data_IF_926535601169
#
_entry.id   IF_926535601169
#
_cell.length_a   1.000
_cell.length_b   1.000
_cell.length_c   1.000
_cell.angle_alpha   90.00
_cell.angle_beta   90.00
_cell.angle_gamma   90.00
#
_symmetry.space_group_name_H-M   'P 1'
#
loop_
_entity.id
_entity.type
_entity.pdbx_description
1 polymer ?
#
# COMPACT_ATOMS: atom_id res chain seq x y z
N UNK A 1 -3.79 28.37 13.97
CA UNK A 1 -2.66 28.34 14.58
C UNK A 1 -1.68 27.75 14.47
N UNK A 2 -0.74 28.37 13.80
CA UNK A 2 0.38 27.23 12.76
C UNK A 2 1.32 27.73 14.04
N UNK A 3 1.77 26.21 14.63
CA UNK A 3 3.08 26.34 15.79
C UNK A 3 4.33 25.92 14.57
N UNK A 4 4.82 27.23 14.76
CA UNK A 4 6.42 26.85 13.97
C UNK A 4 7.12 26.32 14.62
N UNK A 5 7.63 24.85 14.05
CA UNK A 5 9.07 24.01 15.05
C UNK A 5 10.00 25.22 15.08
N UNK A 6 10.49 25.89 15.75
CA UNK A 6 11.65 26.45 15.76
C UNK A 6 12.92 25.19 16.18
N UNK A 7 13.67 24.86 15.34
CA UNK A 7 14.89 24.41 15.88
C UNK A 7 15.80 24.71 16.08
N UNK A 8 15.37 24.71 17.57
CA UNK A 8 17.05 25.26 18.37
C UNK A 8 18.73 24.71 17.82
N UNK A 9 18.86 25.11 17.57
CA UNK A 9 20.46 25.25 17.61
C UNK A 9 21.32 24.65 18.54
N UNK A 10 22.20 23.59 18.15
CA UNK A 10 23.43 23.29 19.59
C UNK A 10 24.42 24.96 19.00
N UNK A 11 24.75 24.93 20.63
CA UNK A 11 26.02 26.19 20.12
C UNK A 11 27.23 25.69 19.41
N UNK A 12 27.42 26.14 18.40
CA UNK A 12 28.78 26.30 17.48
C UNK A 12 28.49 25.25 16.18
N UNK A 13 26.76 25.19 16.24
CA UNK A 13 26.56 24.52 14.27
C UNK A 13 26.44 25.85 13.61
N UNK A 14 27.94 25.28 12.95
CA UNK A 14 27.87 26.54 11.15
C UNK A 14 26.46 26.26 10.72
N UNK A 15 25.60 27.22 9.94
CA UNK A 15 25.25 27.55 8.97
C UNK A 15 25.99 26.43 7.55
N UNK A 16 25.39 25.54 6.96
CA UNK A 16 25.82 25.20 5.98
C UNK A 16 26.07 25.65 5.08
N UNK A 17 25.62 27.02 4.24
CA UNK A 17 25.83 27.87 3.71
C UNK A 17 27.72 28.89 3.87
N UNK A 18 27.76 28.43 5.11
CA UNK A 18 29.46 28.78 5.35
C UNK A 18 29.97 28.05 5.25
N UNK A 19 29.95 26.80 5.09
CA UNK A 19 31.49 25.87 5.07
C UNK A 19 32.12 26.36 4.34
N UNK A 20 33.49 26.23 4.14
CA UNK A 20 34.46 25.72 3.30
C UNK A 20 34.08 25.02 2.41
N UNK A 21 34.24 25.57 1.49
CA UNK A 21 34.00 24.01 0.03
C UNK A 21 35.17 23.80 0.13
N UNK A 22 34.75 22.60 0.45
CA UNK A 22 35.57 21.08 0.67
C UNK A 22 36.40 20.45 -0.97
N UNK A 23 37.80 20.96 -0.87
CA UNK A 23 38.75 20.45 -2.12
C UNK A 23 37.97 19.45 -3.27
N UNK A 24 38.29 20.03 -4.34
CA UNK A 24 38.14 19.26 -5.34
C UNK A 24 38.93 17.98 -6.15
N UNK A 25 38.96 17.53 -5.15
CA UNK A 25 39.65 15.99 -5.19
C UNK A 25 38.25 14.87 -5.61
N UNK A 26 39.12 14.36 -7.08
CA UNK A 26 38.47 13.71 -7.33
C UNK A 26 38.45 12.06 -6.95
N UNK A 27 38.67 11.97 -5.11
CA UNK A 27 38.32 10.26 -4.38
C UNK A 27 37.96 11.06 -3.31
N UNK A 28 37.18 12.18 -3.34
CA UNK A 28 36.18 12.08 -1.92
C UNK A 28 35.25 10.71 -1.88
N UNK A 29 35.99 9.84 -1.27
CA UNK A 29 34.97 9.30 -0.40
C UNK A 29 33.53 9.72 0.61
N UNK A 30 32.85 9.70 -0.28
CA UNK A 30 31.71 10.94 0.92
C UNK A 30 31.25 10.25 1.57
N UNK A 31 31.26 10.76 3.04
CA UNK A 31 30.62 10.16 4.25
C UNK A 31 29.48 9.40 4.27
N UNK A 32 29.73 8.03 4.86
CA UNK A 32 28.01 6.98 4.82
C UNK A 32 27.25 8.11 5.52
N UNK A 33 26.08 7.34 4.29
CA UNK A 33 24.71 8.70 4.35
C UNK A 33 24.38 8.31 5.61
N UNK A 34 23.79 9.27 6.48
CA UNK A 34 23.01 9.37 7.51
C UNK A 34 21.68 9.87 7.43
N UNK A 35 20.64 9.20 8.04
CA UNK A 35 18.86 9.69 8.34
C UNK A 35 19.06 10.06 9.59
N UNK A 36 18.69 11.12 9.38
CA UNK A 36 18.63 12.33 11.04
C UNK A 36 16.80 12.33 10.73
N UNK A 37 16.49 11.73 11.51
CA UNK A 37 14.64 12.33 11.77
C UNK A 37 14.63 13.13 13.23
N UNK A 38 14.07 14.38 13.24
CA UNK A 38 14.08 15.38 14.46
C UNK A 38 12.63 14.54 15.37
N UNK A 39 11.62 13.86 14.71
CA UNK A 39 10.85 13.39 15.61
C UNK A 39 9.99 12.32 14.74
N UNK A 40 9.28 11.24 15.40
CA UNK A 40 8.32 10.29 14.81
C UNK A 40 7.23 10.42 15.51
N UNK A 41 5.91 10.78 15.02
CA UNK A 41 4.41 10.20 15.78
C UNK A 41 3.75 9.31 15.18
N UNK A 42 3.53 8.21 15.36
CA UNK A 42 2.49 7.08 15.15
C UNK A 42 1.38 6.50 15.95
N UNK A 43 0.77 6.82 15.45
CA UNK A 43 -0.62 6.16 16.21
C UNK A 43 -0.85 4.92 16.20
N UNK A 44 -0.97 4.68 15.86
CA UNK A 44 -1.09 2.61 15.75
C UNK A 44 -0.27 2.14 14.33
N UNK A 45 0.20 0.60 14.83
CA UNK A 45 1.21 0.10 14.30
C UNK A 45 0.33 -1.51 14.23
N UNK A 46 0.01 -2.36 13.27
CA UNK A 46 -1.36 -3.37 13.18
C UNK A 46 -0.82 -4.25 12.48
N UNK A 47 -1.63 -5.62 12.12
CA UNK A 47 -1.73 -6.32 10.92
C UNK A 47 -0.45 -6.40 10.80
N UNK A 48 0.92 -7.57 11.05
CA UNK A 48 2.05 -7.26 10.53
C UNK A 48 2.92 -6.39 10.07
N UNK A 49 2.70 -5.46 10.76
CA UNK A 49 3.64 -3.81 9.99
C UNK A 49 4.75 -3.84 11.44
N UNK A 50 5.99 -2.98 10.04
CA UNK A 50 6.93 -2.93 11.34
C UNK A 50 7.65 -1.90 11.15
N UNK A 51 8.08 -0.88 12.17
CA UNK A 51 8.54 0.24 12.29
C UNK A 51 9.79 -0.18 12.21
N UNK A 52 10.91 0.51 11.69
CA UNK A 52 11.97 0.44 11.69
C UNK A 52 13.32 1.22 11.72
N UNK A 53 14.31 1.96 12.81
CA UNK A 53 15.02 2.69 12.64
C UNK A 53 16.75 1.70 12.39
N UNK A 54 17.08 2.64 11.68
CA UNK A 54 18.43 2.08 11.12
C UNK A 54 18.59 1.39 9.71
N UNK A 55 20.01 0.42 9.56
CA UNK A 55 19.42 -0.37 7.97
C UNK A 55 18.92 -1.77 8.24
N UNK A 56 18.47 -1.41 6.49
CA UNK A 56 17.80 -3.05 6.12
C UNK A 56 18.57 -3.36 5.29
N UNK A 57 18.80 -4.90 5.02
CA UNK A 57 19.33 -5.11 3.56
C UNK A 57 18.20 -5.73 3.25
N UNK A 58 17.40 -6.60 3.31
CA UNK A 58 16.12 -7.38 2.93
C UNK A 58 14.80 -7.15 3.58
N UNK A 59 13.78 -6.94 2.98
CA UNK A 59 12.44 -6.70 2.87
C UNK A 59 11.43 -7.53 2.10
N UNK A 60 10.68 -8.28 2.40
CA UNK A 60 9.82 -8.82 1.61
C UNK A 60 8.28 -8.48 2.80
N UNK A 61 7.52 -8.04 2.12
CA UNK A 61 6.30 -7.09 2.44
C UNK A 61 5.18 -8.14 1.33
N UNK A 62 4.09 -9.11 2.26
CA UNK A 62 2.96 -9.69 1.67
C UNK A 62 1.98 -9.16 2.09
N UNK A 63 0.90 -9.15 1.53
CA UNK A 63 -0.27 -8.44 1.28
C UNK A 63 -1.99 -9.42 0.55
N UNK A 64 -2.32 -10.10 1.30
CA UNK A 64 -3.41 -10.41 0.65
C UNK A 64 -4.98 -10.41 1.43
N UNK A 65 -5.72 -9.69 0.80
CA UNK A 65 -6.75 -9.26 1.19
C UNK A 65 -8.20 -9.47 0.33
N UNK A 66 -8.94 -10.23 1.07
CA UNK A 66 -10.84 -10.17 0.30
C UNK A 66 -11.68 -9.09 1.37
N UNK A 67 -12.35 -7.99 0.54
CA UNK A 67 -13.42 -7.76 1.33
C UNK A 67 -14.65 -7.86 0.31
N UNK A 68 -15.54 -8.28 0.84
CA UNK A 68 -17.25 -8.78 0.13
C UNK A 68 -17.95 -8.38 1.45
N UNK A 69 -18.61 -7.71 0.51
CA UNK A 69 -20.01 -6.63 0.45
C UNK A 69 -21.44 -7.48 0.46
N UNK A 70 -22.17 -7.95 1.61
CA UNK A 70 -23.16 -8.71 0.86
C UNK A 70 -24.43 -8.29 1.29
N UNK A 71 -25.70 -8.22 0.27
CA UNK A 71 -26.91 -7.97 0.76
C UNK A 71 -27.55 -8.85 1.55
N UNK A 72 -27.09 -10.44 1.12
CA UNK A 72 -27.87 -11.22 1.95
C UNK A 72 -26.99 -11.53 3.21
N UNK A 73 -27.65 -12.39 3.96
CA UNK A 73 -27.27 -12.50 5.75
C UNK A 73 -25.63 -13.67 5.33
N UNK A 74 -24.44 -12.75 6.06
CA UNK A 74 -23.71 -13.88 6.23
C UNK A 74 -23.53 -14.90 6.71
N UNK A 75 -24.30 -15.92 7.58
CA UNK A 75 -25.15 -17.03 8.31
C UNK A 75 -25.48 -17.55 6.96
N UNK A 76 -26.42 -17.36 5.92
CA UNK A 76 -26.49 -18.53 4.85
C UNK A 76 -25.79 -18.35 3.77
N UNK A 77 -24.98 -16.92 3.25
CA UNK A 77 -24.19 -17.26 2.23
C UNK A 77 -22.62 -18.16 2.39
N UNK A 78 -22.42 -17.84 1.19
CA UNK A 78 -21.28 -19.19 0.73
C UNK A 78 -20.02 -18.34 1.26
N UNK A 79 -18.99 -19.41 2.12
CA UNK A 79 -17.49 -18.69 2.60
C UNK A 79 -16.87 -18.38 1.03
N UNK A 80 -15.58 -17.46 1.63
CA UNK A 80 -14.80 -16.78 0.66
C UNK A 80 -13.47 -17.23 1.25
N UNK A 81 -12.97 -17.56 -0.31
CA UNK A 81 -11.95 -18.35 -0.50
C UNK A 81 -11.10 -17.65 -1.62
N UNK A 82 -9.61 -17.66 -1.13
CA UNK A 82 -8.30 -17.00 -1.85
C UNK A 82 -8.05 -17.72 -2.91
N UNK A 83 -8.35 -19.37 -2.92
CA UNK A 83 -8.22 -19.87 -3.96
C UNK A 83 -9.34 -19.73 -5.35
N UNK A 84 -10.46 -19.01 -5.13
CA UNK A 84 -11.28 -18.93 -5.35
C UNK A 84 -11.17 -17.33 -6.46
N UNK A 85 -10.00 -16.57 -6.34
CA UNK A 85 -9.96 -15.49 -7.06
C UNK A 85 -8.62 -15.63 -8.03
N UNK A 86 -8.48 -15.75 -9.16
CA UNK A 86 -6.92 -15.86 -9.94
C UNK A 86 -5.81 -14.79 -9.18
N UNK A 87 -6.42 -13.45 -8.76
CA UNK A 87 -5.50 -12.51 -8.27
C UNK A 87 -4.73 -13.09 -7.84
N UNK A 88 -4.70 -13.85 -6.61
CA UNK A 88 -3.86 -14.41 -5.41
C UNK A 88 -3.21 -15.84 -5.47
N UNK A 89 -3.20 -16.13 -6.45
CA UNK A 89 -2.58 -17.10 -7.44
C UNK A 89 -1.74 -16.72 -8.42
N UNK A 90 -1.62 -15.76 -8.96
CA UNK A 90 -1.25 -15.40 -10.43
C UNK A 90 0.26 -14.83 -10.13
N UNK A 91 1.28 -15.00 -11.09
CA UNK A 91 2.98 -14.51 -10.63
C UNK A 91 2.78 -13.22 -10.57
N UNK A 92 3.46 -12.65 -9.73
CA UNK A 92 4.54 -11.31 -9.93
C UNK A 92 4.18 -11.12 -11.22
N UNK A 93 3.79 -9.98 -12.19
CA UNK A 93 4.18 -9.49 -13.63
C UNK A 93 6.08 -9.52 -13.81
N UNK A 94 6.15 -10.43 -14.97
CA UNK A 94 7.69 -10.13 -14.96
C UNK A 94 8.15 -8.51 -15.14
N UNK A 95 9.17 -8.12 -14.80
CA UNK A 95 9.95 -6.81 -15.70
C UNK A 95 9.68 -6.97 -17.07
N UNK A 96 9.03 -5.71 -17.24
CA UNK A 96 8.27 -5.60 -18.61
C UNK A 96 9.40 -5.89 -20.27
N UNK A 97 9.21 -6.15 -21.12
CA UNK A 97 9.95 -7.05 -22.28
C UNK A 97 11.06 -5.70 -22.05
N UNK A 98 10.35 -3.94 -22.06
CA UNK A 98 11.64 -2.87 -22.31
C UNK A 98 12.51 -2.76 -21.19
N UNK A 99 12.55 -3.35 -20.24
CA UNK A 99 12.94 -3.28 -18.69
C UNK A 99 14.35 -4.44 -19.26
N UNK A 100 14.19 -5.71 -19.91
CA UNK A 100 14.73 -6.67 -19.92
C UNK A 100 15.39 -6.21 -21.39
N UNK A 101 14.66 -5.59 -22.08
CA UNK A 101 15.96 -5.19 -23.42
C UNK A 101 17.24 -3.93 -23.01
N UNK A 102 16.66 -3.01 -21.60
CA UNK A 102 17.50 -2.35 -21.13
C UNK A 102 18.83 -2.99 -19.85
N UNK A 103 17.76 -4.27 -19.41
CA UNK A 103 19.09 -4.85 -18.96
C UNK A 103 20.32 -5.55 -19.85
N UNK A 104 20.37 -5.76 -21.24
CA UNK A 104 20.86 -6.01 -22.08
C UNK A 104 22.13 -5.01 -22.80
N UNK A 105 22.05 -3.63 -22.02
CA UNK A 105 22.93 -2.68 -21.62
C UNK A 105 22.84 -1.64 -20.70
N UNK A 106 23.58 -2.81 -19.59
CA UNK A 106 23.36 -2.17 -18.38
C UNK A 106 23.87 -1.07 -18.14
N UNK A 107 23.41 0.34 -17.87
CA UNK A 107 24.18 1.53 -17.55
C UNK A 107 23.98 1.56 -16.15
N UNK A 108 25.46 1.88 -16.34
CA UNK A 108 25.96 2.44 -14.58
C UNK A 108 25.99 3.30 -14.30
N UNK A 109 25.13 3.66 -13.29
CA UNK A 109 24.79 4.92 -12.28
C UNK A 109 25.61 5.05 -11.36
N UNK A 110 26.95 5.83 -11.37
CA UNK A 110 27.20 6.64 -10.09
C UNK A 110 26.85 7.57 -9.47
N UNK A 111 25.71 7.60 -8.35
CA UNK A 111 25.17 8.40 -8.25
C UNK A 111 26.38 9.09 -6.66
N UNK A 112 26.79 10.64 -6.31
CA UNK A 112 27.20 11.10 -5.40
C UNK A 112 26.82 11.78 -4.66
N UNK A 113 26.52 12.12 -3.32
CA UNK A 113 25.78 12.54 -2.86
C UNK A 113 26.61 13.35 -2.35
N UNK A 114 27.01 14.82 -2.46
CA UNK A 114 27.99 15.66 -1.50
C UNK A 114 27.17 15.88 -0.46
N UNK A 115 25.89 16.44 -0.27
CA UNK A 115 25.44 15.88 0.98
C UNK A 115 25.24 14.61 1.64
N UNK A 116 25.91 13.76 2.79
CA UNK A 116 25.27 12.54 3.16
C UNK A 116 24.11 12.82 3.81
N UNK A 117 23.70 13.25 4.24
CA UNK A 117 22.52 13.68 5.40
C UNK A 117 21.18 14.11 4.66
N UNK A 118 20.65 12.97 5.03
CA UNK A 118 18.95 13.11 4.85
C UNK A 118 18.28 13.52 6.21
N UNK A 119 18.00 15.09 6.15
CA UNK A 119 17.70 15.88 7.37
C UNK A 119 15.64 16.16 7.39
N UNK A 120 15.16 15.41 7.82
CA UNK A 120 14.01 15.57 8.01
C UNK A 120 13.25 15.95 9.40
N UNK A 121 12.52 16.73 9.55
CA UNK A 121 11.83 17.30 10.59
C UNK A 121 11.46 16.70 11.19
N UNK A 122 9.60 16.30 11.18
CA UNK A 122 9.12 15.54 11.85
C UNK A 122 8.13 14.36 10.57
N UNK A 123 8.22 13.13 11.03
CA UNK A 123 6.99 12.22 10.48
C UNK A 123 5.74 12.10 11.31
N UNK A 124 4.46 12.38 10.89
CA UNK A 124 3.41 11.79 11.09
C UNK A 124 2.19 10.72 10.55
N UNK A 125 2.10 9.91 11.42
CA UNK A 125 1.47 8.77 11.00
C UNK A 125 0.78 8.48 11.68
N UNK A 126 -1.08 7.95 10.67
CA UNK A 126 -1.98 7.48 11.89
C UNK A 126 -1.91 6.00 11.73
N UNK A 127 -1.59 5.41 10.80
CA UNK A 127 -1.68 3.86 10.98
C UNK A 127 -0.37 3.10 10.06
N UNK A 128 0.44 2.34 10.30
CA UNK A 128 0.84 1.64 9.40
C UNK A 128 0.38 0.01 9.66
N UNK A 129 -0.49 -0.38 9.01
CA UNK A 129 -1.13 -1.95 8.55
C UNK A 129 -0.71 -2.49 7.73
N UNK A 130 -1.24 -4.02 7.65
CA UNK A 130 -1.28 -5.02 6.62
C UNK A 130 0.03 -5.04 5.77
N UNK A 131 1.23 -5.55 6.56
CA UNK A 131 2.19 -5.91 6.06
C UNK A 131 2.97 -4.60 5.80
N UNK A 132 2.51 -3.67 5.47
CA UNK A 132 2.91 -1.86 5.88
C UNK A 132 4.41 -2.16 6.76
N UNK A 133 5.67 -1.30 6.24
CA UNK A 133 7.06 -0.92 6.76
C UNK A 133 7.44 0.37 6.92
N UNK A 134 7.13 1.20 7.72
CA UNK A 134 8.28 2.44 7.72
C UNK A 134 9.49 2.39 8.58
N UNK A 135 10.36 2.61 7.08
CA UNK A 135 12.18 2.60 7.52
C UNK A 135 12.62 3.77 8.08
N UNK A 136 13.32 4.31 8.46
CA UNK A 136 14.51 5.34 8.33
C UNK A 136 15.81 4.59 8.43
N UNK A 137 16.70 4.87 7.66
CA UNK A 137 17.96 3.96 7.33
C UNK A 137 17.79 3.88 6.17
N UNK A 138 18.44 2.66 5.64
CA UNK A 138 19.30 2.46 4.63
C UNK A 138 18.11 1.23 3.71
N UNK A 139 17.77 1.07 3.25
CA UNK A 139 16.88 -0.39 2.49
C UNK A 139 17.23 -0.54 1.11
N UNK A 140 18.05 -1.73 1.28
CA UNK A 140 19.23 -2.53 -0.21
C UNK A 140 18.33 -2.72 -0.82
N UNK A 141 17.53 -4.08 -0.43
CA UNK A 141 16.45 -4.82 -1.45
C UNK A 141 15.22 -4.74 -0.81
N UNK A 142 14.10 -4.36 -1.25
CA UNK A 142 12.44 -3.72 -0.49
C UNK A 142 11.47 -4.55 -1.54
N UNK A 143 11.30 -5.76 -1.00
CA UNK A 143 9.98 -6.37 -2.33
C UNK A 143 8.94 -6.12 -1.24
N UNK A 144 8.23 -5.50 -2.13
CA UNK A 144 6.65 -5.41 -1.27
C UNK A 144 5.63 -5.44 -2.38
N UNK A 145 4.48 -6.52 -2.25
CA UNK A 145 3.56 -7.29 -2.81
C UNK A 145 2.20 -7.18 -2.03
N UNK A 146 1.29 -6.90 -2.74
CA UNK A 146 -0.11 -6.27 -2.34
C UNK A 146 -1.39 -6.63 -3.03
N UNK A 147 -2.03 -7.56 -3.07
CA UNK A 147 -2.99 -8.19 -3.28
C UNK A 147 -4.66 -8.18 -2.59
N UNK A 148 -5.60 -7.27 -3.49
CA UNK A 148 -6.35 -7.00 -2.84
C UNK A 148 -7.80 -7.08 -3.43
N UNK A 149 -9.13 -7.74 -3.12
CA UNK A 149 -10.20 -7.61 -4.14
C UNK A 149 -11.49 -7.38 -3.28
N UNK A 150 -11.92 -6.40 -3.85
CA UNK A 150 -13.28 -5.80 -2.98
C UNK A 150 -14.01 -6.19 -3.90
N UNK A 151 -15.42 -6.70 -3.54
CA UNK A 151 -16.33 -7.49 -4.33
C UNK A 151 -17.98 -6.94 -3.57
N UNK A 152 -18.82 -7.08 -4.10
CA UNK A 152 -20.07 -6.24 -3.78
C UNK A 152 -20.91 -7.31 -4.39
N UNK A 153 -21.64 -8.25 -3.65
CA UNK A 153 -23.03 -9.18 -3.96
C UNK A 153 -24.04 -8.41 -3.40
N UNK A 154 -25.03 -7.78 -4.47
CA UNK A 154 -26.37 -7.01 -4.63
C UNK A 154 -27.70 -8.77 -5.48
N UNK A 155 -28.25 -8.88 -4.44
CA UNK A 155 -29.69 -9.54 -4.83
C UNK A 155 -30.14 -8.54 -6.64
N UNK A 156 -30.17 -10.08 -7.55
CA UNK A 156 -30.42 -9.62 -8.83
C UNK A 156 -32.22 -9.14 -8.89
N UNK A 157 -31.92 -7.79 -9.54
CA UNK A 157 -33.78 -7.45 -9.47
C UNK A 157 -34.16 -8.61 -9.93
N UNK A 158 -35.76 -8.46 -10.03
CA UNK A 158 -36.21 -9.86 -10.80
C UNK A 158 -36.20 -9.20 -11.73
N UNK A 159 -36.05 -10.19 -12.77
CA UNK A 159 -36.17 -9.62 -14.21
C UNK A 159 -36.84 -9.57 -14.88
N UNK A 160 -38.03 -8.23 -14.77
CA UNK A 160 -38.98 -7.61 -15.82
C UNK A 160 -38.79 -8.69 -17.22
N UNK A 161 -39.89 -9.34 -17.30
CA UNK A 161 -40.38 -10.26 -18.42
C UNK A 161 -40.85 -9.12 -18.78
N UNK A 162 -40.24 -8.90 -20.28
CA UNK A 162 -41.26 -7.42 -21.14
C UNK A 162 -41.93 -8.52 -21.46
N UNK A 163 -43.17 -8.83 -21.17
CA UNK A 163 -44.86 -9.54 -21.99
C UNK A 163 -44.75 -8.87 -23.49
N UNK A 164 -44.25 -9.58 -24.37
CA UNK A 164 -44.99 -8.66 -25.70
C UNK A 164 -45.99 -8.74 -25.71
N UNK A 165 -46.77 -7.62 -25.95
CA UNK A 165 -48.33 -7.15 -25.77
C UNK A 165 -49.01 -8.35 -26.48
N UNK A 166 -48.93 -9.16 -27.22
CA UNK A 166 -49.68 -9.66 -28.26
C UNK A 166 -49.79 -11.05 -27.38
N UNK A 167 -49.25 -11.52 -26.00
CA UNK A 167 -49.42 -13.42 -25.67
C UNK A 167 -50.01 -13.25 -24.78
N UNK A 168 -51.36 -13.49 -24.54
CA UNK A 168 -52.50 -13.25 -23.70
C UNK A 168 -51.77 -14.29 -22.63
N UNK A 169 -51.55 -14.09 -21.28
CA UNK A 169 -51.08 -14.60 -20.81
C UNK A 169 -52.16 -15.86 -19.96
N UNK A 170 -51.40 -17.28 -19.68
CA UNK A 170 -52.54 -18.09 -18.84
C UNK A 170 -52.49 -17.44 -18.13
N UNK A 171 -54.07 -17.27 -17.41
CA UNK A 171 -54.23 -17.19 -15.84
C UNK A 171 -53.65 -18.15 -15.06
N UNK A 172 -52.83 -17.78 -14.46
CA UNK A 172 -52.41 -18.57 -13.41
C UNK A 172 -53.11 -18.73 -11.87
N UNK A 173 -53.70 -19.39 -11.87
CA UNK A 173 -54.88 -19.19 -10.43
C UNK A 173 -53.94 -19.02 -9.24
N UNK A 174 -54.98 -17.91 -8.78
CA UNK A 174 -54.87 -17.29 -7.46
C UNK A 174 -54.67 -18.54 -5.93
N UNK A 175 -53.94 -18.94 -6.07
CA UNK A 175 -53.11 -20.20 -4.89
C UNK A 175 -53.01 -19.02 -3.86
N UNK A 176 -54.32 -18.73 -2.78
CA UNK A 176 -54.86 -17.76 -1.82
C UNK A 176 -53.68 -18.85 -0.85
N UNK A 177 -52.26 -18.46 -0.43
CA UNK A 177 -51.74 -19.09 0.83
C UNK A 177 -52.01 -17.28 2.12
N UNK A 178 -53.13 -17.92 2.88
CA UNK A 178 -53.11 -16.32 4.03
C UNK A 178 -54.46 -16.60 4.47
N UNK A 179 -54.44 -17.48 5.49
CA UNK A 179 -55.08 -17.52 6.96
C UNK A 179 -56.40 -18.46 6.98
N UNK A 180 -56.54 -19.05 7.84
CA UNK A 180 -57.45 -19.00 9.47
C UNK A 180 -56.67 -20.55 10.08
N UNK A 181 -56.50 -20.60 11.67
CA UNK A 181 -57.09 -21.29 12.31
C UNK A 181 -58.22 -21.37 12.45
N UNK A 182 -57.95 -22.99 13.30
CA UNK A 182 -58.80 -23.57 13.97
C UNK A 182 -57.79 -24.93 14.51
#
# INVERSE_FOLDING_TARGET
MSREARRVRKPGEVPFADLPGLPDGENSDYPVRVSEVGGVYVNSISSASIMQFGDRADVNAKLRGVAVQRESDHLFSNRVYFESYDIFSRPVPPVTPFLAEAAKEPVDVRTVNRDPRISVGCIEIIAVSSSAMLLVGNGVNTRAESRISNIRQFAKPATIRWVEPDECAPMAPYALLGRTSV
#
